data_IF_385519860426
#
_entry.id   IF_385519860426
#
_cell.length_a   1.000
_cell.length_b   1.000
_cell.length_c   1.000
_cell.angle_alpha   90.00
_cell.angle_beta   90.00
_cell.angle_gamma   90.00
#
_symmetry.space_group_name_H-M   'P 1'
#
loop_
_entity.id
_entity.type
_entity.pdbx_description
1 polymer ?
#
# COMPACT_ATOMS: atom_id res chain seq x y z
N UNK A 1 10.79 -6.78 -0.71
CA UNK A 1 10.69 -7.22 -2.16
C UNK A 1 10.45 -8.32 -2.58
N UNK A 2 10.61 -9.84 -2.34
CA UNK A 2 9.65 -10.55 -2.70
C UNK A 2 8.12 -10.88 -2.75
N UNK A 3 7.60 -10.25 -1.45
CA UNK A 3 6.29 -10.53 -1.06
C UNK A 3 4.94 -9.97 -1.89
N UNK A 4 5.94 -8.65 -2.42
CA UNK A 4 5.13 -7.60 -3.11
C UNK A 4 5.10 -8.50 -5.07
N UNK A 5 6.01 -8.90 -5.23
CA UNK A 5 6.26 -9.38 -6.64
C UNK A 5 5.45 -10.62 -6.28
N UNK A 6 5.28 -11.47 -5.39
CA UNK A 6 4.37 -12.75 -5.38
C UNK A 6 3.06 -12.62 -5.26
N UNK A 7 2.94 -11.31 -4.69
CA UNK A 7 1.15 -10.74 -4.87
C UNK A 7 1.17 -10.55 -5.99
N UNK A 8 1.93 -9.56 -7.47
CA UNK A 8 1.60 -9.19 -8.22
C UNK A 8 1.43 -10.51 -9.03
N UNK A 9 2.61 -11.32 -9.45
CA UNK A 9 2.64 -12.64 -10.11
C UNK A 9 1.09 -13.79 -9.95
N UNK A 10 1.00 -13.92 -8.59
CA UNK A 10 -0.22 -14.69 -8.37
C UNK A 10 -1.60 -13.46 -8.78
N UNK A 11 -1.86 -12.36 -9.03
CA UNK A 11 -2.83 -12.11 -9.63
C UNK A 11 -2.70 -12.25 -11.16
N UNK A 12 -1.98 -12.28 -11.35
CA UNK A 12 -2.09 -12.40 -13.27
C UNK A 12 -1.57 -13.77 -13.41
N UNK A 13 -1.23 -14.69 -12.99
CA UNK A 13 -1.65 -15.67 -13.23
C UNK A 13 -3.19 -16.21 -12.71
N UNK A 14 -4.08 -15.65 -11.81
CA UNK A 14 -5.73 -15.83 -11.60
C UNK A 14 -5.77 -15.16 -12.94
N UNK A 15 -6.06 -14.10 -13.26
CA UNK A 15 -6.50 -13.08 -14.63
C UNK A 15 -6.41 -14.49 -16.01
N UNK A 16 -5.23 -15.08 -16.09
CA UNK A 16 -4.75 -15.87 -17.32
C UNK A 16 -5.97 -17.07 -16.68
N UNK A 17 -6.04 -17.65 -16.12
CA UNK A 17 -6.98 -18.64 -16.09
C UNK A 17 -8.27 -18.30 -15.95
N UNK A 18 -9.23 -17.28 -15.40
CA UNK A 18 -10.16 -16.75 -16.03
C UNK A 18 -10.51 -16.75 -17.35
N UNK A 19 -8.97 -16.12 -17.94
CA UNK A 19 -9.34 -15.86 -18.93
C UNK A 19 -9.28 -16.79 -20.13
N UNK A 20 -8.37 -18.22 -19.60
CA UNK A 20 -8.62 -19.34 -19.99
C UNK A 20 -9.95 -19.70 -20.08
N UNK A 21 -10.81 -19.65 -18.76
CA UNK A 21 -12.23 -20.59 -18.80
C UNK A 21 -13.17 -19.80 -19.68
N UNK A 22 -13.20 -18.18 -19.75
CA UNK A 22 -14.01 -17.67 -20.06
C UNK A 22 -14.19 -17.94 -22.26
N UNK A 23 -12.39 -18.12 -22.43
CA UNK A 23 -12.50 -18.65 -24.23
C UNK A 23 -13.41 -19.85 -24.35
N UNK A 24 -14.09 -20.03 -23.97
CA UNK A 24 -14.99 -20.94 -24.39
C UNK A 24 -16.40 -20.48 -25.32
N UNK A 25 -16.76 -19.24 -24.52
CA UNK A 25 -17.45 -18.13 -24.91
C UNK A 25 -16.81 -17.39 -26.06
N UNK A 26 -17.78 -17.76 -27.12
CA UNK A 26 -16.94 -17.52 -29.27
C UNK A 26 -17.23 -15.86 -29.11
N UNK A 27 -17.59 -15.06 -28.16
CA UNK A 27 -19.26 -14.30 -27.84
C UNK A 27 -18.11 -12.92 -27.50
N UNK A 28 -18.43 -11.65 -27.91
CA UNK A 28 -18.32 -10.70 -27.22
C UNK A 28 -18.08 -10.50 -25.41
N UNK A 29 -18.78 -11.35 -25.05
CA UNK A 29 -18.84 -11.24 -23.76
C UNK A 29 -17.11 -11.92 -22.85
N UNK A 30 -16.82 -12.15 -23.61
CA UNK A 30 -15.71 -13.58 -22.88
C UNK A 30 -14.84 -11.94 -22.68
N UNK A 31 -14.27 -11.02 -23.10
CA UNK A 31 -13.31 -10.00 -22.82
C UNK A 31 -13.87 -9.49 -21.87
N UNK A 32 -15.54 -8.90 -21.61
CA UNK A 32 -16.18 -8.17 -20.73
C UNK A 32 -16.23 -8.84 -19.49
N UNK A 33 -16.19 -10.12 -19.38
CA UNK A 33 -16.20 -10.68 -17.79
C UNK A 33 -15.01 -10.88 -17.22
N UNK A 34 -13.48 -10.96 -18.02
CA UNK A 34 -12.44 -11.06 -17.30
C UNK A 34 -12.14 -9.60 -16.86
N UNK A 35 -12.82 -8.07 -17.78
CA UNK A 35 -12.52 -7.35 -17.00
C UNK A 35 -13.66 -6.87 -16.17
N UNK A 36 -14.58 -7.44 -16.27
CA UNK A 36 -15.50 -6.83 -14.67
C UNK A 36 -14.89 -7.70 -13.26
N UNK A 37 -14.56 -8.85 -13.78
CA UNK A 37 -14.02 -9.84 -12.53
C UNK A 37 -12.56 -8.78 -11.98
N UNK A 38 -11.73 -8.31 -12.80
CA UNK A 38 -10.37 -7.21 -12.92
C UNK A 38 -11.05 -6.21 -11.74
N UNK A 39 -12.15 -5.85 -12.21
CA UNK A 39 -12.75 -4.61 -11.66
C UNK A 39 -13.67 -5.13 -9.51
N UNK A 40 -13.92 -6.09 -10.00
CA UNK A 40 -14.47 -6.59 -8.69
C UNK A 40 -13.30 -6.60 -7.69
N UNK A 41 -12.40 -7.66 -8.01
CA UNK A 41 -10.58 -7.89 -7.10
C UNK A 41 -10.31 -6.15 -6.59
N UNK A 42 -10.10 -5.19 -7.64
CA UNK A 42 -9.76 -4.06 -7.54
C UNK A 42 -10.40 -3.05 -6.72
N UNK A 43 -11.70 -3.18 -6.59
CA UNK A 43 -12.95 -2.72 -6.03
C UNK A 43 -12.64 -2.90 -4.58
N UNK A 44 -13.11 -4.54 -4.45
CA UNK A 44 -11.97 -4.97 -3.22
C UNK A 44 -11.00 -4.40 -2.27
N UNK A 45 -9.99 -4.23 -2.86
CA UNK A 45 -8.60 -4.10 -2.40
C UNK A 45 -8.90 -2.45 -2.27
N UNK A 46 -9.42 -1.11 -3.07
CA UNK A 46 -9.91 -0.35 -2.80
C UNK A 46 -10.07 0.15 -1.75
N UNK A 47 -11.87 -1.20 -1.07
CA UNK A 47 -12.14 -1.15 0.07
C UNK A 47 -11.33 -1.05 0.69
N UNK A 48 -10.51 -1.99 1.26
CA UNK A 48 -9.69 -2.46 1.53
C UNK A 48 -8.81 -1.33 2.37
N UNK A 49 -8.12 -0.59 1.39
CA UNK A 49 -7.25 0.57 1.44
C UNK A 49 -7.42 1.80 2.42
N UNK A 50 -9.41 1.92 2.39
CA UNK A 50 -9.82 3.10 3.01
C UNK A 50 -9.97 2.63 4.87
N UNK A 51 -9.97 1.49 4.78
CA UNK A 51 -9.93 1.03 6.43
C UNK A 51 -8.22 1.42 6.96
N UNK A 52 -6.86 1.04 5.85
CA UNK A 52 -5.42 1.48 6.31
C UNK A 52 -5.71 2.89 6.77
N UNK A 53 -4.80 2.89 8.02
CA UNK A 53 -4.55 4.19 8.55
C UNK A 53 -3.42 4.90 7.62
N UNK A 54 -3.33 6.53 7.46
CA UNK A 54 -2.84 7.08 6.66
C UNK A 54 -1.34 6.69 7.27
N UNK A 55 0.10 6.62 6.06
CA UNK A 55 0.85 6.35 6.35
C UNK A 55 2.00 7.24 7.54
N UNK A 56 2.38 7.09 8.56
CA UNK A 56 2.81 7.63 10.04
C UNK A 56 4.14 8.60 9.46
N UNK A 57 4.75 8.27 7.99
CA UNK A 57 5.57 9.01 7.38
C UNK A 57 4.67 11.05 6.85
N UNK A 58 4.04 9.92 6.03
CA UNK A 58 3.13 11.54 5.13
C UNK A 58 2.61 12.32 6.18
N UNK A 59 2.10 11.84 7.32
CA UNK A 59 1.30 12.72 8.54
C UNK A 59 2.38 13.26 9.56
N UNK A 60 4.21 12.62 9.41
CA UNK A 60 5.27 13.20 10.14
C UNK A 60 5.55 15.01 8.91
N UNK A 61 5.43 14.58 8.02
CA UNK A 61 6.07 15.28 6.52
C UNK A 61 4.61 16.69 6.76
N UNK A 62 3.32 16.05 7.20
CA UNK A 62 2.31 17.26 7.33
C UNK A 62 2.61 18.11 8.51
N UNK A 63 3.60 18.04 9.16
CA UNK A 63 4.15 18.44 10.69
C UNK A 63 2.59 18.13 11.28
N UNK A 64 2.09 17.01 11.45
CA UNK A 64 0.75 16.33 11.98
C UNK A 64 1.27 15.25 12.60
N UNK A 65 1.91 15.65 13.96
CA UNK A 65 2.66 14.53 15.04
C UNK A 65 1.56 14.08 15.53
N UNK A 66 0.67 14.37 16.15
CA UNK A 66 -0.67 13.38 17.01
C UNK A 66 -1.28 12.71 16.21
N UNK A 67 -1.70 13.06 14.90
CA UNK A 67 -2.12 12.07 14.06
C UNK A 67 -1.13 10.91 13.48
N UNK A 68 0.46 11.25 13.31
CA UNK A 68 1.24 10.30 13.22
C UNK A 68 1.58 9.13 14.33
N UNK A 69 1.32 9.35 15.41
CA UNK A 69 1.37 8.71 16.53
C UNK A 69 0.65 7.90 16.56
N UNK A 70 -1.11 8.23 16.23
CA UNK A 70 -2.05 7.70 16.58
C UNK A 70 -1.83 6.16 15.43
N UNK A 71 -1.36 6.54 14.28
CA UNK A 71 -1.17 6.08 13.28
C UNK A 71 -0.11 4.89 13.04
N UNK A 72 1.29 5.33 14.18
CA UNK A 72 1.99 4.19 15.00
C UNK A 72 1.67 3.56 15.67
N UNK A 73 1.09 3.77 16.76
CA UNK A 73 0.25 3.30 17.98
C UNK A 73 -0.41 1.54 17.02
N UNK A 74 -1.37 2.26 15.99
CA UNK A 74 -2.28 1.12 15.25
C UNK A 74 -1.50 0.01 14.69
N UNK A 75 0.02 0.63 14.09
CA UNK A 75 0.66 -0.33 13.22
C UNK A 75 1.57 -1.34 13.89
N UNK A 76 2.05 -0.33 15.63
CA UNK A 76 3.08 -1.62 15.96
C UNK A 76 1.85 -2.67 16.99
N UNK A 77 0.57 -1.60 17.51
CA UNK A 77 -0.22 -2.39 18.67
C UNK A 77 -0.13 -1.99 19.63
N UNK A 78 0.66 -0.41 19.63
CA UNK A 78 1.37 -0.54 21.55
C UNK A 78 0.30 1.02 21.83
N UNK A 79 0.32 1.31 22.78
CA UNK A 79 0.07 2.43 23.35
C UNK A 79 0.79 3.93 22.80
N UNK A 80 -0.61 4.72 22.59
CA UNK A 80 -0.07 5.88 22.20
C UNK A 80 1.09 6.79 22.72
N UNK A 81 1.43 6.64 24.40
CA UNK A 81 2.54 7.38 24.89
C UNK A 81 3.61 6.00 25.41
N UNK A 82 3.65 4.88 24.92
CA UNK A 82 4.63 4.01 24.76
C UNK A 82 5.65 4.78 24.85
N UNK A 83 6.89 4.16 25.32
CA UNK A 83 8.36 4.59 24.68
C UNK A 83 8.50 4.11 23.19
N UNK A 84 8.08 2.90 23.07
CA UNK A 84 8.54 2.60 21.63
C UNK A 84 7.78 3.52 20.33
N UNK A 85 6.38 4.25 20.44
CA UNK A 85 6.21 5.22 19.46
C UNK A 85 6.80 6.24 19.52
N UNK A 86 7.48 7.06 20.56
CA UNK A 86 8.02 7.81 20.82
C UNK A 86 9.76 7.61 20.19
N UNK A 87 10.25 6.52 20.25
CA UNK A 87 11.89 6.09 19.58
C UNK A 87 11.10 6.37 18.15
N UNK A 88 10.45 5.49 17.92
CA UNK A 88 9.93 5.30 16.31
C UNK A 88 9.31 6.89 15.78
N UNK A 89 9.17 7.48 16.20
CA UNK A 89 8.43 8.92 15.90
C UNK A 89 10.03 9.57 15.71
N UNK A 90 10.41 9.90 16.71
CA UNK A 90 12.64 10.48 16.58
C UNK A 90 12.93 9.63 15.49
N UNK A 91 12.65 8.93 15.23
CA UNK A 91 13.14 7.83 14.51
C UNK A 91 13.03 8.35 12.83
N UNK A 92 11.49 8.35 12.36
CA UNK A 92 10.87 9.40 11.19
C UNK A 92 11.54 10.93 10.99
N UNK A 93 11.03 11.52 11.97
CA UNK A 93 11.49 12.59 12.36
C UNK A 93 13.18 13.06 11.31
N UNK A 94 14.15 12.20 12.70
CA UNK A 94 15.69 12.30 12.01
C UNK A 94 15.30 11.68 10.32
N UNK A 95 14.66 11.25 10.20
CA UNK A 95 14.87 10.41 8.64
C UNK A 95 14.43 11.89 7.57
N UNK A 96 13.20 11.97 8.30
CA UNK A 96 12.89 13.31 7.43
C UNK A 96 13.43 14.85 7.21
N UNK A 97 14.16 14.67 8.62
CA UNK A 97 15.33 15.54 8.28
C UNK A 97 16.53 15.68 7.72
N UNK A 98 17.25 14.21 7.51
CA UNK A 98 18.02 13.73 6.75
C UNK A 98 17.72 13.89 5.44
N UNK A 99 16.63 13.49 4.53
CA UNK A 99 15.80 13.24 3.58
C UNK A 99 15.56 15.23 2.97
N UNK A 100 15.85 16.30 3.59
CA UNK A 100 15.24 17.27 3.66
C UNK A 100 17.13 18.05 3.06
N UNK A 101 18.10 17.64 4.28
CA UNK A 101 19.26 17.64 3.52
C UNK A 101 19.72 16.97 2.43
N UNK A 102 19.50 16.11 2.23
CA UNK A 102 20.16 15.55 1.10
C UNK A 102 19.15 15.00 -0.37
N UNK A 103 17.93 16.58 -0.40
CA UNK A 103 16.77 16.36 -1.07
C UNK A 103 16.65 16.86 -2.50
N UNK A 104 17.51 15.85 -3.08
CA UNK A 104 17.84 15.71 -4.43
C UNK A 104 19.37 15.05 -4.90
N UNK A 105 19.33 13.55 -4.35
CA UNK A 105 19.61 12.59 -4.78
C UNK A 105 19.17 11.75 -6.23
N UNK A 106 18.96 12.14 -7.07
CA UNK A 106 18.10 12.35 -8.24
C UNK A 106 19.23 10.62 -8.46
N UNK A 107 18.48 9.39 -8.22
CA UNK A 107 18.96 8.17 -9.16
C UNK A 107 18.51 8.25 -10.28
N UNK A 108 19.46 8.82 -10.88
CA UNK A 108 19.78 8.02 -12.06
C UNK A 108 20.97 7.33 -12.53
N UNK A 109 20.89 6.56 -12.45
CA UNK A 109 21.80 4.96 -13.27
C UNK A 109 20.51 3.73 -13.53
#
# INVERSE_FOLDING_TARGET
MARYSQFLTTGNVLACAISLGTSKYADSRSWRITIAFQLVLALTVFVGVMFCPESPLLLARKNKTSEARRALAILRNADTNSQEVDEAMLEIETHIADQHVNGSARFIE
#
